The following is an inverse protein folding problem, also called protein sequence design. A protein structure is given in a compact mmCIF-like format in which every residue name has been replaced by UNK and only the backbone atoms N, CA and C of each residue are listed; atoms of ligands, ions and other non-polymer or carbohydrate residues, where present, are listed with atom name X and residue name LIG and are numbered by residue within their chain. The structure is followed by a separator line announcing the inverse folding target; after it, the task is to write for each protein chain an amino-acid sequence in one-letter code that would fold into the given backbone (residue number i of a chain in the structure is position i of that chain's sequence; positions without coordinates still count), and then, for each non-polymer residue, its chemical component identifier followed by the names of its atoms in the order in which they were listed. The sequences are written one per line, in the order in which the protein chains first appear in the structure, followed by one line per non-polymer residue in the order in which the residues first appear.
data_IF_774014627575
#
_entry.id   IF_774014627575
#
_cell.length_a   1.000
_cell.length_b   1.000
_cell.length_c   1.000
_cell.angle_alpha   90.00
_cell.angle_beta   90.00
_cell.angle_gamma   90.00
#
_symmetry.space_group_name_H-M   'P 1'
#
loop_
_entity.id
_entity.type
_entity.pdbx_description
1 polymer ?
#
# COMPACT_ATOMS: atom_id res chain seq x y z
N UNK A 1 4.61 26.51 10.00
CA UNK A 1 3.89 25.31 9.38
C UNK A 1 5.39 24.56 8.89
N UNK A 2 5.40 23.33 8.76
CA UNK A 2 6.44 22.57 8.69
C UNK A 2 6.12 21.81 7.34
N UNK A 3 6.67 22.19 6.24
CA UNK A 3 6.69 21.43 4.77
C UNK A 3 7.50 20.47 4.63
N UNK A 4 7.08 19.20 4.21
CA UNK A 4 8.07 18.33 3.51
C UNK A 4 8.33 18.50 1.77
N UNK A 5 9.67 18.17 1.64
CA UNK A 5 9.77 18.57 0.06
C UNK A 5 10.85 17.11 -0.33
N UNK A 6 10.38 16.64 -1.76
CA UNK A 6 11.90 15.58 -1.83
C UNK A 6 12.85 16.45 -2.91
N UNK A 7 14.00 16.63 -2.52
CA UNK A 7 15.18 16.72 -3.45
C UNK A 7 15.62 15.46 -4.34
N UNK A 8 16.43 16.10 -5.38
CA UNK A 8 17.78 15.09 -5.83
C UNK A 8 18.85 15.51 -4.91
N UNK A 9 19.26 14.50 -4.39
CA UNK A 9 21.01 14.96 -3.41
C UNK A 9 21.73 15.29 -4.29
N UNK A 10 21.79 15.20 -5.56
CA UNK A 10 22.92 15.44 -6.70
C UNK A 10 23.10 16.85 -7.07
N UNK A 11 21.71 17.39 -7.47
CA UNK A 11 21.23 18.40 -8.53
C UNK A 11 21.04 19.49 -7.03
N UNK A 12 20.29 19.36 -6.16
CA UNK A 12 19.54 19.62 -5.35
C UNK A 12 18.45 20.43 -5.68
N UNK A 13 17.83 19.34 -6.99
CA UNK A 13 16.35 19.85 -7.88
C UNK A 13 15.13 19.82 -6.63
N UNK A 14 14.12 20.62 -6.72
CA UNK A 14 13.07 19.86 -6.24
C UNK A 14 12.43 18.87 -7.22
N UNK A 15 12.18 17.66 -6.45
CA UNK A 15 11.13 16.53 -7.86
C UNK A 15 9.78 17.35 -7.63
N UNK A 16 9.39 18.21 -8.64
CA UNK A 16 8.27 19.14 -8.52
C UNK A 16 6.53 18.02 -8.87
N UNK A 17 6.71 16.98 -8.99
CA UNK A 17 5.61 15.97 -8.61
C UNK A 17 5.29 15.54 -7.73
N UNK A 18 6.40 15.09 -6.66
CA UNK A 18 6.34 14.54 -5.77
C UNK A 18 5.68 15.46 -4.78
N UNK A 19 6.62 16.85 -4.71
CA UNK A 19 5.72 18.51 -4.13
C UNK A 19 4.75 18.27 -4.58
N UNK A 20 4.17 18.36 -5.56
CA UNK A 20 2.66 17.93 -5.95
C UNK A 20 1.84 17.29 -5.04
N UNK A 21 2.34 16.02 -5.39
CA UNK A 21 1.28 14.83 -4.44
C UNK A 21 1.56 14.88 -2.98
N UNK A 22 2.83 15.61 -2.41
CA UNK A 22 2.64 16.17 -0.62
C UNK A 22 1.43 16.97 -1.07
N UNK A 23 1.19 18.41 -1.91
CA UNK A 23 0.67 19.21 -1.49
C UNK A 23 -1.01 18.59 -1.54
N UNK A 24 -0.96 17.69 -2.54
CA UNK A 24 -2.85 17.02 -2.28
C UNK A 24 -2.81 15.92 -1.38
N UNK A 25 -1.74 15.67 -0.50
CA UNK A 25 -2.47 14.96 1.04
C UNK A 25 -2.69 16.19 1.84
N UNK A 26 -2.02 17.44 2.30
CA UNK A 26 -2.06 18.14 3.03
C UNK A 26 -3.73 18.25 2.28
N UNK A 27 -4.18 18.91 1.29
CA UNK A 27 -5.21 19.58 0.81
C UNK A 27 -6.62 18.19 1.33
N UNK A 28 -5.95 17.14 1.71
CA UNK A 28 -6.65 16.06 2.37
C UNK A 28 -7.38 15.68 3.39
N UNK A 29 -6.39 17.02 4.10
CA UNK A 29 -6.31 16.97 5.51
C UNK A 29 -5.25 15.50 6.43
N UNK A 30 -4.13 15.15 5.87
CA UNK A 30 -3.46 14.40 6.46
C UNK A 30 -2.72 14.61 7.18
N UNK A 31 -2.35 14.22 8.56
CA UNK A 31 -1.80 14.41 9.48
C UNK A 31 0.23 14.58 9.26
N UNK A 32 0.26 15.75 9.43
CA UNK A 32 2.21 16.07 9.20
C UNK A 32 2.95 14.46 9.53
N UNK A 33 2.60 13.51 10.41
CA UNK A 33 3.19 12.63 10.75
C UNK A 33 3.02 11.79 8.99
N UNK A 34 1.73 11.22 8.64
CA UNK A 34 1.08 10.54 7.20
C UNK A 34 2.33 11.58 6.34
N UNK A 35 2.22 12.91 6.55
CA UNK A 35 2.84 13.34 5.08
C UNK A 35 3.92 13.04 5.55
N UNK A 36 5.06 13.16 6.26
CA UNK A 36 6.62 12.47 6.63
C UNK A 36 6.81 11.27 6.51
N UNK A 37 5.72 10.50 6.49
CA UNK A 37 6.07 9.01 6.14
C UNK A 37 5.77 8.88 4.59
N UNK A 38 4.73 9.45 4.09
CA UNK A 38 4.92 9.24 2.61
C UNK A 38 5.64 9.93 1.80
N UNK A 39 6.45 11.07 2.58
CA UNK A 39 7.80 11.67 1.76
C UNK A 39 8.34 10.56 1.62
N UNK A 40 8.69 10.21 2.91
CA UNK A 40 9.97 9.32 3.00
C UNK A 40 9.63 7.86 1.64
N UNK A 41 8.37 7.28 1.75
CA UNK A 41 8.46 6.10 0.76
C UNK A 41 8.43 6.35 -0.78
N UNK A 42 8.13 7.88 -0.77
CA UNK A 42 7.99 7.96 -2.24
C UNK A 42 9.73 8.70 -2.44
N UNK A 43 10.54 9.48 -1.58
CA UNK A 43 11.69 9.47 -1.90
C UNK A 43 12.25 7.70 -1.85
N UNK A 44 12.12 7.14 -1.48
CA UNK A 44 12.66 5.83 -1.63
C UNK A 44 12.37 4.64 -2.63
N UNK A 45 11.24 5.08 -2.99
CA UNK A 45 10.60 4.76 -4.55
C UNK A 45 11.66 5.52 -6.24
N UNK A 46 11.58 7.02 -5.52
CA UNK A 46 12.17 7.70 -6.72
C UNK A 46 13.74 6.94 -7.03
N UNK A 47 14.42 7.29 -5.25
CA UNK A 47 15.68 6.54 -5.58
C UNK A 47 15.95 5.15 -6.04
N UNK A 48 15.17 4.33 -5.65
CA UNK A 48 15.16 2.99 -6.63
C UNK A 48 14.93 3.05 -8.14
N UNK A 49 14.46 4.06 -8.26
CA UNK A 49 14.37 4.02 -9.98
C UNK A 49 15.26 4.50 -10.64
N UNK A 50 16.49 5.66 -10.01
CA UNK A 50 17.30 6.20 -9.98
C UNK A 50 18.50 5.14 -9.91
N UNK A 51 18.68 4.64 -9.07
CA UNK A 51 19.73 3.17 -8.95
C UNK A 51 19.45 2.19 -10.18
N UNK A 52 18.43 1.93 -10.38
CA UNK A 52 17.82 0.87 -11.18
C UNK A 52 17.98 1.61 -13.14
N UNK A 53 18.56 2.45 -12.93
CA UNK A 53 17.88 3.51 -14.40
C UNK A 53 16.49 3.50 -15.14
N UNK A 54 15.31 3.25 -13.82
CA UNK A 54 14.31 2.77 -14.54
C UNK A 54 13.73 4.58 -14.73
N UNK A 55 12.90 4.35 -15.66
CA UNK A 55 12.11 5.86 -15.65
C UNK A 55 10.74 5.57 -14.38
N UNK A 56 10.56 6.03 -13.63
CA UNK A 56 9.33 6.00 -12.65
C UNK A 56 8.12 6.77 -13.21
N UNK A 57 8.44 7.20 -14.29
CA UNK A 57 6.88 7.66 -14.72
C UNK A 57 6.04 6.26 -15.56
N UNK A 58 7.19 5.72 -15.60
CA UNK A 58 6.68 4.17 -16.40
C UNK A 58 7.17 2.91 -16.26
N UNK A 59 7.15 2.70 -14.53
CA UNK A 59 7.35 1.64 -14.25
C UNK A 59 6.61 0.28 -14.72
N UNK A 60 7.23 -0.36 -15.14
CA UNK A 60 7.03 -2.25 -15.43
C UNK A 60 6.93 -2.58 -14.71
N UNK A 61 5.92 -3.75 -15.02
CA UNK A 61 5.49 -4.67 -13.57
C UNK A 61 6.83 -5.64 -13.18
N UNK A 62 7.89 -5.95 -13.76
CA UNK A 62 9.22 -6.29 -13.64
C UNK A 62 9.96 -5.38 -12.50
N UNK A 63 9.75 -3.88 -13.04
CA UNK A 63 10.03 -2.89 -11.88
C UNK A 63 9.77 -2.82 -10.42
N UNK A 64 8.61 -2.84 -10.81
CA UNK A 64 7.67 -2.61 -9.51
C UNK A 64 7.85 -4.15 -8.43
N UNK A 65 7.48 -5.24 -9.13
CA UNK A 65 8.04 -6.39 -8.57
C UNK A 65 9.20 -6.36 -7.85
N UNK A 66 10.59 -6.31 -8.37
CA UNK A 66 11.84 -5.91 -8.21
C UNK A 66 12.11 -5.12 -7.28
N UNK A 67 11.32 -4.07 -7.29
CA UNK A 67 11.08 -2.98 -5.82
C UNK A 67 11.05 -3.37 -4.60
N UNK A 68 9.12 -4.34 -4.49
CA UNK A 68 8.97 -5.39 -3.50
C UNK A 68 10.06 -5.50 -2.53
N UNK A 69 10.43 -6.80 -3.79
CA UNK A 69 11.72 -7.59 -3.64
C UNK A 69 12.75 -6.88 -3.10
N UNK A 70 13.57 -5.63 -3.96
CA UNK A 70 14.53 -5.19 -2.90
C UNK A 70 14.16 -4.21 -1.96
N UNK A 71 12.80 -3.85 -1.77
CA UNK A 71 12.33 -3.80 -0.06
C UNK A 71 12.74 -4.71 0.73
N UNK A 72 12.47 -6.05 0.79
CA UNK A 72 12.90 -6.76 1.96
C UNK A 72 14.15 -7.34 2.01
N UNK A 73 14.89 -7.29 0.81
CA UNK A 73 16.27 -7.71 1.05
C UNK A 73 17.48 -7.18 0.98
N UNK A 74 16.92 -5.84 0.66
CA UNK A 74 17.60 -4.63 0.96
C UNK A 74 18.15 -4.23 2.72
N UNK A 75 19.39 -4.38 2.96
CA UNK A 75 20.03 -4.15 4.35
C UNK A 75 19.77 -2.90 4.62
N UNK A 76 18.93 -2.37 5.63
CA UNK A 76 18.82 -1.01 6.33
C UNK A 76 20.12 -0.36 6.25
N UNK A 77 20.06 1.03 6.30
CA UNK A 77 21.76 1.78 6.69
C UNK A 77 21.77 1.77 8.47
N UNK A 78 22.95 1.69 8.63
CA UNK A 78 23.05 1.45 10.21
C UNK A 78 22.95 2.68 10.86
N UNK A 79 22.17 3.01 11.76
CA UNK A 79 21.43 3.74 12.45
C UNK A 79 22.57 5.22 12.89
N UNK A 80 23.84 4.61 13.05
CA UNK A 80 24.66 5.03 13.26
C UNK A 80 26.02 4.94 13.01
N UNK A 81 26.27 6.15 12.90
CA UNK A 81 27.91 6.35 11.74
C UNK A 81 29.29 5.64 12.91
N UNK A 82 28.82 5.73 13.98
CA UNK A 82 29.73 4.91 15.21
C UNK A 82 29.33 3.87 15.50
N UNK A 83 28.17 2.92 15.28
CA UNK A 83 27.77 1.62 15.74
C UNK A 83 28.67 0.49 15.08
N UNK A 84 29.24 0.09 16.10
CA UNK A 84 29.80 -1.36 15.55
C UNK A 84 29.15 -2.17 14.45
N UNK A 85 29.58 -3.16 13.71
CA UNK A 85 29.10 -4.09 12.91
C UNK A 85 27.93 -4.89 13.93
N UNK A 86 27.04 -4.13 13.58
CA UNK A 86 25.70 -5.11 14.00
C UNK A 86 24.90 -6.08 12.70
N UNK A 87 24.31 -7.13 13.52
CA UNK A 87 23.51 -7.81 12.36
C UNK A 87 22.96 -6.91 11.48
N UNK A 88 23.11 -7.43 9.97
CA UNK A 88 21.67 -6.32 9.00
C UNK A 88 20.71 -6.11 9.34
N UNK A 89 20.09 -5.44 9.43
CA UNK A 89 18.75 -5.06 9.64
C UNK A 89 17.41 -4.94 8.38
N UNK A 90 17.01 -5.54 8.12
CA UNK A 90 15.89 -5.85 6.76
C UNK A 90 14.32 -5.26 7.48
N UNK A 91 14.20 -4.50 6.27
CA UNK A 91 12.73 -3.96 6.34
C UNK A 91 11.45 -5.37 6.26
N UNK A 92 10.61 -5.56 7.51
CA UNK A 92 9.58 -6.05 7.20
C UNK A 92 8.65 -6.03 6.08
N UNK A 93 8.04 -7.31 5.44
CA UNK A 93 6.81 -7.13 4.49
C UNK A 93 5.77 -6.79 4.69
N UNK A 94 5.45 -6.12 5.69
CA UNK A 94 4.61 -5.25 6.54
C UNK A 94 4.94 -3.76 5.85
N UNK A 95 6.49 -3.11 5.99
CA UNK A 95 6.79 -2.20 5.48
C UNK A 95 6.95 -2.41 4.47
N UNK A 96 6.75 -3.28 3.67
CA UNK A 96 7.73 -3.32 2.08
C UNK A 96 6.10 -3.18 1.02
N UNK A 97 5.19 -3.50 1.92
CA UNK A 97 3.66 -3.79 1.52
C UNK A 97 3.19 -1.75 1.57
N UNK A 98 3.56 -1.49 2.85
CA UNK A 98 2.99 0.03 3.11
C UNK A 98 3.68 1.03 2.07
N UNK A 99 5.06 0.88 1.76
CA UNK A 99 5.81 1.81 0.91
C UNK A 99 4.93 1.13 -0.32
N UNK A 100 4.78 0.03 -1.12
CA UNK A 100 4.05 -0.15 -2.39
C UNK A 100 2.79 0.32 -2.12
N UNK A 101 1.71 0.75 -1.02
CA UNK A 101 0.75 1.28 -0.83
C UNK A 101 0.99 2.77 -1.19
N UNK A 102 1.95 3.55 -0.78
CA UNK A 102 1.85 4.78 -1.13
C UNK A 102 2.58 5.56 -2.55
N UNK A 103 3.75 4.37 -3.37
CA UNK A 103 3.93 4.66 -4.54
C UNK A 103 2.72 3.93 -5.17
N UNK A 104 1.27 3.47 -5.31
CA UNK A 104 0.78 3.07 -6.10
C UNK A 104 -0.52 4.36 -5.66
N UNK A 105 -0.78 4.85 -4.99
CA UNK A 105 -1.10 6.35 -4.70
C UNK A 105 -0.68 7.18 -5.62
N UNK A 106 1.18 7.60 -5.33
CA UNK A 106 1.52 8.16 -5.99
C UNK A 106 1.45 8.58 -7.50
N UNK A 107 1.94 6.88 -8.05
CA UNK A 107 1.37 7.18 -8.92
C UNK A 107 0.27 7.25 -10.13
N UNK A 108 -1.17 7.10 -9.40
CA UNK A 108 -1.74 7.31 -9.09
C UNK A 108 -2.74 8.74 -9.78
N UNK A 109 -1.79 9.64 -8.71
CA UNK A 109 -2.04 10.26 -8.61
C UNK A 109 -1.56 11.35 -9.76
N UNK A 110 0.06 10.67 -9.95
CA UNK A 110 0.75 11.11 -11.66
C UNK A 110 -0.16 10.82 -13.04
N UNK A 111 -0.89 9.65 -12.87
CA UNK A 111 -1.82 9.52 -14.03
C UNK A 111 -3.34 10.33 -14.18
N UNK A 112 -3.54 10.91 -12.72
CA UNK A 112 -4.32 11.69 -13.00
C UNK A 112 -3.98 13.23 -13.43
N UNK A 113 -2.81 13.51 -13.43
CA UNK A 113 -2.36 15.02 -13.65
C UNK A 113 -1.46 14.38 -15.57
N UNK A 114 -1.73 13.56 -16.06
CA UNK A 114 -0.69 13.20 -17.38
C UNK A 114 0.66 13.11 -17.18
N UNK A 115 1.13 12.45 -16.20
CA UNK A 115 2.37 12.31 -15.79
C UNK A 115 2.96 10.98 -15.95
N UNK A 116 1.55 10.11 -15.88
CA UNK A 116 2.10 8.71 -16.02
C UNK A 116 1.11 7.86 -16.66
N UNK A 117 1.27 6.67 -17.61
CA UNK A 117 0.41 6.35 -18.45
C UNK A 117 -0.89 5.66 -17.52
N UNK A 118 -2.16 5.62 -17.93
CA UNK A 118 -3.57 5.00 -17.41
C UNK A 118 -2.91 3.49 -16.66
N UNK A 119 -2.47 3.40 -17.86
CA UNK A 119 -2.04 1.34 -17.82
C UNK A 119 -1.14 0.94 -16.83
N UNK A 120 -0.22 1.91 -16.10
CA UNK A 120 0.81 1.49 -15.00
C UNK A 120 0.09 1.57 -14.31
N UNK A 121 -1.10 2.08 -13.86
CA UNK A 121 -2.25 2.53 -12.53
C UNK A 121 -2.86 1.22 -12.66
N UNK A 122 -3.17 0.42 -13.76
CA UNK A 122 -4.04 -0.71 -13.94
C UNK A 122 -3.13 -2.07 -13.48
N UNK A 123 -1.92 -1.52 -13.83
CA UNK A 123 -0.89 -3.06 -13.05
C UNK A 123 -0.84 -2.79 -11.28
N UNK A 124 -1.02 -1.76 -10.80
CA UNK A 124 -1.33 -1.97 -9.07
C UNK A 124 -2.59 -2.22 -8.37
N UNK A 125 -3.44 -2.08 -9.08
CA UNK A 125 -4.62 -2.05 -9.24
C UNK A 125 -5.42 -3.77 -9.23
N UNK A 126 -5.34 -4.45 -7.70
CA UNK A 126 -5.47 -5.52 -7.25
C UNK A 126 -6.61 -5.67 -7.46
N UNK A 127 -7.79 -6.51 -8.62
CA UNK A 127 -9.19 -6.53 -8.43
C UNK A 127 -8.93 -6.90 -6.88
N UNK A 128 -10.00 -6.48 -6.42
CA UNK A 128 -10.81 -6.71 -5.03
C UNK A 128 -11.75 -7.60 -5.10
N UNK A 129 -11.16 -8.86 -5.58
CA UNK A 129 -12.13 -10.05 -5.18
C UNK A 129 -13.28 -9.79 -3.78
N UNK A 130 -14.55 -9.20 -4.00
CA UNK A 130 -15.06 -9.10 -3.27
C UNK A 130 -15.37 -10.88 -2.16
N UNK A 131 -14.38 -10.94 -1.19
CA UNK A 131 -14.88 -12.12 -0.65
C UNK A 131 -15.80 -12.16 -0.06
N UNK A 132 -16.68 -11.52 -0.29
CA UNK A 132 -18.43 -11.86 0.43
C UNK A 132 -18.93 -11.00 -0.58
N UNK A 133 -19.85 -12.00 -1.91
CA UNK A 133 -20.83 -12.04 -2.19
C UNK A 133 -22.17 -11.60 -1.47
N UNK A 134 -22.60 -10.18 -1.62
CA UNK A 134 -23.83 -9.68 -0.76
C UNK A 134 -24.93 -11.13 -0.72
N UNK A 135 -25.72 -11.43 -0.06
CA UNK A 135 -27.00 -12.58 -0.06
C UNK A 135 -27.51 -12.11 -0.94
N UNK A 136 -27.43 -12.60 -2.00
CA UNK A 136 -28.70 -12.65 -3.11
C UNK A 136 -28.36 -12.03 -4.77
N UNK A 137 -26.68 -12.40 -4.86
CA UNK A 137 -25.91 -11.72 -5.99
C UNK A 137 -26.20 -13.29 -6.82
N UNK A 138 -27.21 -13.46 -7.50
CA UNK A 138 -27.22 -14.56 -8.28
C UNK A 138 -26.07 -14.61 -9.45
N UNK A 139 -25.19 -15.12 -9.83
CA UNK A 139 -24.80 -15.41 -11.26
C UNK A 139 -25.31 -16.19 -12.02
N UNK A 140 -26.48 -15.46 -12.68
CA UNK A 140 -27.31 -16.71 -13.81
C UNK A 140 -26.43 -16.46 -14.85
N UNK A 141 -25.82 -17.36 -15.34
CA UNK A 141 -24.68 -18.18 -16.52
C UNK A 141 -25.33 -19.32 -16.58
N UNK A 142 -26.59 -19.73 -17.21
CA UNK A 142 -26.60 -20.83 -17.91
C UNK A 142 -26.32 -22.42 -17.73
N UNK A 143 -26.97 -23.42 -17.15
CA UNK A 143 -27.35 -24.27 -18.16
C UNK A 143 -28.41 -24.85 -17.15
N UNK A 144 -29.42 -25.43 -18.30
CA UNK A 144 -30.69 -26.60 -17.94
C UNK A 144 -30.95 -27.89 -17.48
N UNK A 145 -31.05 -28.21 -16.42
CA UNK A 145 -31.14 -29.58 -16.38
C UNK A 145 -31.90 -30.02 -14.98
N UNK A 146 -33.33 -30.21 -15.36
CA UNK A 146 -34.13 -31.38 -15.07
C UNK A 146 -34.29 -31.63 -13.45
N UNK A 147 -35.74 -32.01 -12.99
CA UNK A 147 -36.07 -31.63 -11.69
C UNK A 147 -35.71 -33.02 -11.45
N UNK A 148 -35.33 -33.48 -9.95
CA UNK A 148 -36.01 -34.57 -9.46
C UNK A 148 -35.97 -34.30 -7.54
N UNK A 149 -36.93 -34.67 -6.93
CA UNK A 149 -37.48 -34.42 -6.09
C UNK A 149 -36.98 -34.96 -4.23
N UNK A 150 -37.90 -33.49 -3.55
CA UNK A 150 -37.53 -33.69 -1.83
C UNK A 150 -37.51 -34.59 -0.74
N UNK A 151 -37.32 -34.96 0.11
CA UNK A 151 -36.86 -33.50 1.39
C UNK A 151 -36.32 -35.26 2.44
N UNK A 152 -35.74 -34.09 3.52
CA UNK A 152 -35.81 -34.52 4.87
C UNK A 152 -34.26 -34.05 5.93
N UNK A 153 -34.81 -33.45 6.80
CA UNK A 153 -34.94 -33.16 8.32
C UNK A 153 -33.33 -33.31 8.89
N UNK A 154 -32.91 -32.33 9.99
CA UNK A 154 -31.86 -32.83 10.91
C UNK A 154 -31.38 -31.58 11.31
N UNK A 155 -31.87 -30.26 12.16
CA UNK A 155 -31.76 -30.39 13.50
C UNK A 155 -30.26 -29.98 14.18
N UNK A 156 -30.42 -28.79 14.68
CA UNK A 156 -28.95 -28.27 15.49
C UNK A 156 -28.51 -27.05 14.85
N UNK A 157 -28.13 -26.18 15.98
CA UNK A 157 -28.48 -25.67 17.30
C UNK A 157 -27.81 -24.20 17.14
N UNK A 158 -29.02 -23.52 18.24
CA UNK A 158 -28.96 -21.73 17.73
C UNK A 158 -28.00 -21.89 19.48
N UNK A 159 -26.63 -21.02 19.57
CA UNK A 159 -26.50 -20.80 20.76
C UNK A 159 -26.06 -19.04 20.91
N UNK A 160 -26.99 -18.72 21.58
CA UNK A 160 -26.90 -16.69 22.09
C UNK A 160 -25.51 -16.79 23.26
N UNK A 161 -24.50 -15.88 22.96
CA UNK A 161 -25.05 -14.95 24.31
C UNK A 161 -23.76 -14.15 24.13
N UNK A 162 -23.42 -12.67 24.15
CA UNK A 162 -23.07 -11.44 24.80
C UNK A 162 -21.92 -11.29 25.92
N UNK A 163 -21.88 -9.53 25.28
CA UNK A 163 -20.55 -8.92 25.99
C UNK A 163 -21.15 -8.53 27.28
N UNK A 164 -19.95 -8.74 28.13
CA UNK A 164 -19.82 -7.22 28.93
C UNK A 164 -18.23 -7.29 29.33
N UNK A 165 -18.16 -5.89 29.30
CA UNK A 165 -17.53 -4.83 29.96
C UNK A 165 -16.40 -4.94 31.35
N UNK A 166 -15.54 -3.96 30.95
CA UNK A 166 -14.90 -3.26 31.61
C UNK A 166 -14.12 -3.96 33.16
N UNK A 167 -12.76 -3.15 33.13
CA UNK A 167 -12.35 -3.39 34.66
C UNK A 167 -11.13 -2.37 34.44
N UNK A 168 -10.94 -1.39 34.96
CA UNK A 168 -9.50 -0.48 35.41
C UNK A 168 -9.12 -1.20 35.88
N UNK A 169 -7.49 0.11 36.03
CA UNK A 169 -7.08 0.10 37.17
C UNK A 169 -6.02 1.45 37.30
N UNK A 170 -5.82 2.46 38.00
CA UNK A 170 -5.69 3.13 38.03
C UNK A 170 -4.38 2.99 39.79
N UNK A 171 -3.21 3.58 39.55
CA UNK A 171 -2.73 3.61 40.62
C UNK A 171 -0.98 3.93 40.52
N UNK A 172 -0.22 4.69 40.71
CA UNK A 172 -0.19 5.95 41.48
C UNK A 172 0.68 6.75 41.41
#
# INVERSE_FOLDING_TARGET
MTRWVVVDSRTYSLQTEAVAYLASLRARDCSPNTERVYVGRVALYLNYCLMRRLNWMTPDFLGLAGLQQWLVEAPLPSRSSRAQPGPARFRSRATANAVMTAVAEFLRFGATHGWVPASTTALLSEPKLLRFTPPGYDTASSASGERHRRPRSGSGSLSRVTKTSATSRSAT
#
